data_IF_572280918851
#
_entry.id   IF_572280918851
#
_cell.length_a   1.000
_cell.length_b   1.000
_cell.length_c   1.000
_cell.angle_alpha   90.00
_cell.angle_beta   90.00
_cell.angle_gamma   90.00
#
_symmetry.space_group_name_H-M   'P 1'
#
loop_
_entity.id
_entity.type
_entity.pdbx_description
1 polymer ?
#
# COMPACT_ATOMS: atom_id res chain seq x y z
N UNK A 1 1.99 -21.90 13.18
CA UNK A 1 2.20 -21.09 12.12
C UNK A 1 2.42 -20.38 10.67
N UNK A 2 2.44 -20.82 9.51
CA UNK A 2 2.30 -20.08 8.50
C UNK A 2 2.56 -18.58 8.08
N UNK A 3 3.29 -18.27 6.74
CA UNK A 3 3.56 -16.94 6.57
C UNK A 3 3.20 -16.89 4.67
N UNK A 4 2.13 -16.14 4.79
CA UNK A 4 1.50 -16.03 3.27
C UNK A 4 2.17 -14.59 2.91
N UNK A 5 3.16 -15.04 1.66
CA UNK A 5 3.50 -13.41 1.37
C UNK A 5 3.09 -13.67 0.01
N UNK A 6 2.19 -11.79 -0.20
CA UNK A 6 1.55 -11.64 -1.29
C UNK A 6 2.76 -11.00 -2.34
N UNK A 7 2.67 -11.28 -3.70
CA UNK A 7 3.81 -10.39 -4.30
C UNK A 7 3.54 -10.81 -5.47
N UNK A 8 3.96 -9.67 -6.46
CA UNK A 8 3.53 -9.93 -7.72
C UNK A 8 4.80 -8.63 -8.55
N UNK A 9 5.38 -9.32 -9.86
CA UNK A 9 6.20 -8.81 -10.70
C UNK A 9 5.80 -7.51 -11.11
N UNK A 10 4.19 -7.03 -10.89
CA UNK A 10 3.88 -5.75 -11.57
C UNK A 10 4.30 -4.54 -10.90
N UNK A 11 4.98 -5.01 -9.59
CA UNK A 11 5.09 -3.73 -8.86
C UNK A 11 6.89 -3.20 -8.86
N UNK A 12 7.33 -3.39 -9.99
CA UNK A 12 8.39 -3.48 -10.49
C UNK A 12 8.45 -2.59 -11.62
N UNK A 13 7.27 -2.02 -11.67
CA UNK A 13 7.04 -1.20 -13.02
C UNK A 13 6.65 0.46 -12.48
N UNK A 14 6.18 0.50 -10.85
CA UNK A 14 6.52 1.68 -10.75
C UNK A 14 8.22 2.65 -10.71
N UNK A 15 8.41 3.38 -11.72
CA UNK A 15 9.75 3.23 -11.64
C UNK A 15 9.85 5.12 -11.66
N UNK A 16 10.86 5.52 -10.89
CA UNK A 16 11.38 6.57 -11.07
C UNK A 16 12.31 7.30 -12.45
N UNK A 17 11.60 8.56 -12.56
CA UNK A 17 11.98 8.90 -14.01
C UNK A 17 13.59 8.34 -14.94
N UNK A 18 13.69 8.05 -15.71
CA UNK A 18 15.01 7.25 -16.14
C UNK A 18 16.39 7.90 -16.23
N UNK A 19 17.54 7.31 -15.67
CA UNK A 19 18.71 8.07 -14.88
C UNK A 19 18.43 9.25 -13.67
N UNK A 20 17.21 8.92 -13.43
CA UNK A 20 17.58 9.49 -12.06
C UNK A 20 17.39 8.67 -10.65
N UNK A 21 18.19 8.96 -9.82
CA UNK A 21 17.80 8.06 -8.39
C UNK A 21 16.80 8.55 -7.83
N UNK A 22 16.19 7.70 -7.08
CA UNK A 22 14.55 8.34 -5.76
C UNK A 22 15.04 6.92 -4.76
N UNK A 23 14.68 7.03 -3.65
CA UNK A 23 14.91 6.11 -2.06
C UNK A 23 14.02 4.98 -2.20
N UNK A 24 12.90 5.36 -2.91
CA UNK A 24 11.83 4.74 -3.17
C UNK A 24 11.56 4.31 -4.56
N UNK A 25 12.24 2.92 -4.54
CA UNK A 25 12.32 2.74 -6.41
C UNK A 25 12.47 0.82 -6.14
N UNK A 26 12.32 0.16 -7.14
CA UNK A 26 12.24 -1.26 -7.41
C UNK A 26 13.25 -1.93 -6.92
N UNK A 27 14.51 -1.32 -6.58
CA UNK A 27 15.50 -2.44 -6.59
C UNK A 27 15.26 -2.86 -4.34
N UNK A 28 14.55 -1.76 -4.06
CA UNK A 28 13.92 -2.09 -2.44
C UNK A 28 13.37 -3.37 -2.87
N UNK A 29 12.38 -3.73 -3.69
CA UNK A 29 11.14 -4.80 -3.49
C UNK A 29 11.95 -6.02 -3.99
N UNK A 30 13.40 -6.04 -5.00
CA UNK A 30 14.26 -6.86 -5.51
C UNK A 30 15.27 -7.55 -4.42
N UNK A 31 15.69 -6.49 -3.55
CA UNK A 31 16.32 -7.07 -2.49
C UNK A 31 15.38 -7.93 -1.28
N UNK A 32 14.03 -7.76 -0.98
CA UNK A 32 13.42 -8.31 -0.58
C UNK A 32 12.75 -9.74 -0.75
N UNK A 33 12.75 -9.62 -2.13
CA UNK A 33 12.11 -10.85 -2.99
C UNK A 33 13.52 -11.95 -2.65
N UNK A 34 15.00 -11.21 -2.76
CA UNK A 34 16.06 -11.92 -2.92
C UNK A 34 16.08 -12.53 -1.54
N UNK A 35 16.27 -12.10 -0.62
CA UNK A 35 15.98 -12.56 0.89
C UNK A 35 14.66 -13.41 1.24
N UNK A 36 13.77 -13.01 0.85
CA UNK A 36 12.61 -14.08 1.01
C UNK A 36 13.00 -15.36 0.27
N UNK A 37 13.70 -15.10 -0.73
CA UNK A 37 13.74 -16.37 -1.76
C UNK A 37 15.03 -17.26 -0.86
N UNK A 38 15.88 -16.58 -0.42
CA UNK A 38 16.94 -17.42 0.41
C UNK A 38 16.41 -17.56 1.66
N UNK A 39 15.49 -17.40 2.40
CA UNK A 39 14.96 -17.71 3.60
C UNK A 39 13.64 -19.05 3.30
N UNK A 40 12.86 -19.38 2.48
CA UNK A 40 12.16 -19.51 1.84
C UNK A 40 12.45 -21.24 2.09
N UNK A 41 14.13 -21.60 1.76
CA UNK A 41 14.34 -22.97 1.61
C UNK A 41 14.19 -23.45 3.00
N UNK A 42 13.85 -23.10 4.31
CA UNK A 42 14.21 -23.53 5.28
C UNK A 42 12.77 -23.25 6.02
N UNK A 43 11.64 -22.52 5.55
CA UNK A 43 10.33 -22.10 6.43
C UNK A 43 8.87 -22.65 5.77
N UNK A 44 7.88 -22.91 6.33
CA UNK A 44 6.31 -22.68 6.17
C UNK A 44 6.08 -21.65 5.16
N UNK A 45 6.79 -20.78 4.03
CA UNK A 45 6.50 -19.85 3.58
C UNK A 45 5.39 -20.00 2.82
N UNK A 46 4.25 -19.52 2.04
CA UNK A 46 3.69 -19.44 0.77
C UNK A 46 3.93 -18.31 0.41
N UNK A 47 4.48 -18.44 -1.56
CA UNK A 47 4.56 -16.75 -1.72
C UNK A 47 3.13 -17.16 -2.85
N UNK A 48 2.42 -15.89 -2.90
CA UNK A 48 1.19 -15.88 -3.63
C UNK A 48 1.65 -15.28 -4.81
N UNK A 49 1.49 -15.25 -6.26
CA UNK A 49 2.06 -14.92 -7.05
C UNK A 49 0.79 -14.19 -8.01
N UNK A 50 -0.38 -14.83 -7.93
CA UNK A 50 -1.45 -14.84 -8.34
C UNK A 50 -2.29 -13.43 -7.98
N UNK A 51 -1.71 -12.43 -7.58
CA UNK A 51 -2.70 -11.33 -7.69
C UNK A 51 -3.59 -10.95 -8.35
N UNK A 52 -4.72 -11.19 -8.84
CA UNK A 52 -5.15 -10.19 -10.41
C UNK A 52 -5.62 -9.24 -9.80
N UNK A 53 -6.35 -8.57 -10.90
CA UNK A 53 -6.99 -6.85 -11.03
C UNK A 53 -8.44 -7.25 -10.48
N UNK A 54 -9.02 -6.84 -9.45
CA UNK A 54 -10.50 -7.12 -9.21
C UNK A 54 -11.26 -5.77 -8.97
N UNK A 55 -12.32 -5.28 -10.17
CA UNK A 55 -12.82 -4.39 -10.30
C UNK A 55 -13.80 -4.36 -8.93
N UNK A 56 -14.00 -5.43 -8.21
CA UNK A 56 -15.28 -5.52 -7.19
C UNK A 56 -14.63 -5.05 -6.12
N UNK A 57 -13.23 -4.66 -5.89
CA UNK A 57 -12.48 -4.41 -4.30
C UNK A 57 -12.09 -3.16 -4.88
N UNK A 58 -11.44 -2.85 -6.05
CA UNK A 58 -10.57 -1.44 -6.17
C UNK A 58 -11.84 0.03 -5.73
N UNK A 59 -12.98 -0.27 -5.86
CA UNK A 59 -13.80 0.72 -5.06
C UNK A 59 -13.55 1.08 -3.55
N UNK A 60 -12.83 -0.04 -3.23
CA UNK A 60 -12.83 0.36 -1.41
C UNK A 60 -11.35 1.67 -1.75
N UNK A 61 -11.22 1.89 -2.51
CA UNK A 61 -10.12 3.38 -2.73
C UNK A 61 -10.80 4.33 -2.45
N UNK A 62 -12.38 4.34 -2.67
CA UNK A 62 -12.98 5.61 -2.22
C UNK A 62 -13.31 6.01 -0.94
N UNK A 63 -13.35 5.05 -0.18
CA UNK A 63 -13.42 5.27 1.02
C UNK A 63 -12.16 5.80 2.32
N UNK A 64 -11.34 5.65 1.62
CA UNK A 64 -9.79 6.50 1.90
C UNK A 64 -9.33 7.32 1.36
N UNK A 65 -9.57 7.71 0.06
CA UNK A 65 -9.37 8.80 -0.74
C UNK A 65 -10.87 9.65 -1.61
N UNK A 66 -10.73 11.08 -1.54
CA UNK A 66 -11.73 11.47 -2.22
C UNK A 66 -11.53 11.27 -3.52
N UNK A 67 -13.03 11.43 -4.56
CA UNK A 67 -13.29 10.68 -6.13
C UNK A 67 -11.82 11.79 -6.72
N UNK A 68 -12.10 13.49 -6.45
CA UNK A 68 -11.11 14.51 -7.18
C UNK A 68 -9.62 13.82 -7.00
N UNK A 69 -9.26 13.30 -6.16
CA UNK A 69 -7.67 12.99 -5.90
C UNK A 69 -7.59 11.68 -6.50
N UNK A 70 -8.22 10.92 -6.53
CA UNK A 70 -8.52 9.56 -7.29
C UNK A 70 -7.82 9.83 -9.36
N UNK A 71 -8.85 10.70 -9.19
CA UNK A 71 -8.67 11.54 -10.80
C UNK A 71 -7.91 12.00 -11.24
N UNK A 72 -7.56 13.05 -10.40
CA UNK A 72 -6.46 13.97 -10.25
C UNK A 72 -4.58 12.99 -10.60
N UNK A 73 -4.68 12.04 -9.34
CA UNK A 73 -3.67 10.86 -9.99
C UNK A 73 -4.05 9.98 -11.12
N UNK A 74 -5.22 9.57 -11.40
CA UNK A 74 -5.25 8.95 -12.58
C UNK A 74 -4.96 9.90 -13.88
N UNK A 75 -5.00 11.46 -13.66
CA UNK A 75 -4.79 11.97 -14.75
C UNK A 75 -3.31 12.49 -15.18
N UNK A 76 -2.20 11.95 -14.03
CA UNK A 76 -0.88 12.17 -13.88
C UNK A 76 -0.43 10.99 -14.79
N UNK A 77 -0.83 9.55 -13.69
CA UNK A 77 -0.38 8.59 -14.61
C UNK A 77 -0.56 8.28 -16.18
N UNK A 78 -1.54 9.15 -16.92
CA UNK A 78 -1.90 9.44 -18.19
C UNK A 78 -0.53 10.12 -19.24
N UNK A 79 -0.01 11.13 -18.15
CA UNK A 79 0.87 11.80 -18.52
C UNK A 79 2.20 11.08 -18.80
N UNK A 80 2.73 9.82 -18.19
CA UNK A 80 4.21 9.19 -18.23
C UNK A 80 4.14 9.57 -16.85
N UNK A 81 5.56 10.26 -17.09
CA UNK A 81 6.57 10.95 -15.90
C UNK A 81 5.51 11.96 -15.29
N UNK A 82 5.66 12.04 -14.51
CA UNK A 82 5.33 13.34 -13.25
C UNK A 82 5.41 13.52 -11.82
N UNK A 83 5.70 14.42 -11.09
CA UNK A 83 5.41 14.60 -9.88
C UNK A 83 3.77 15.14 -9.40
N UNK A 84 3.63 14.42 -8.38
CA UNK A 84 2.63 15.18 -7.59
C UNK A 84 3.26 16.27 -6.87
N UNK A 85 4.34 16.25 -5.87
CA UNK A 85 4.80 16.76 -5.58
C UNK A 85 6.37 16.48 -5.26
N UNK A 86 7.16 17.64 -4.25
CA UNK A 86 8.47 17.44 -4.38
C UNK A 86 9.17 16.07 -4.22
N UNK A 87 8.71 14.94 -3.80
CA UNK A 87 9.30 14.09 -3.67
C UNK A 87 8.56 12.76 -4.14
N UNK A 88 7.15 12.86 -4.74
CA UNK A 88 6.23 11.72 -5.15
C UNK A 88 6.02 11.91 -6.25
N UNK A 89 7.20 10.95 -7.07
CA UNK A 89 6.57 10.94 -8.41
C UNK A 89 5.83 9.76 -9.31
N UNK A 90 5.36 9.90 -10.40
CA UNK A 90 4.36 9.34 -11.00
C UNK A 90 4.99 8.43 -12.18
N UNK A 91 4.83 7.61 -12.77
CA UNK A 91 5.53 6.85 -14.04
C UNK A 91 3.93 6.22 -14.48
N UNK A 92 4.13 6.09 -15.87
CA UNK A 92 3.03 5.32 -16.69
C UNK A 92 2.21 4.24 -16.24
N UNK A 93 3.04 3.47 -15.63
CA UNK A 93 2.56 2.12 -14.82
C UNK A 93 1.83 2.75 -13.38
N UNK A 94 2.42 3.20 -13.00
CA UNK A 94 2.23 3.78 -11.48
C UNK A 94 0.77 3.77 -11.10
N UNK A 95 -0.25 4.25 -11.45
CA UNK A 95 -1.48 3.68 -10.99
C UNK A 95 -1.88 2.51 -11.32
N UNK A 96 -1.67 1.64 -12.42
CA UNK A 96 -2.37 0.45 -12.72
C UNK A 96 -1.29 -0.78 -11.11
N UNK A 97 -0.20 -0.19 -10.65
CA UNK A 97 0.57 -0.97 -9.38
C UNK A 97 -0.14 -0.71 -8.42
N UNK A 98 -0.14 0.68 -8.58
CA UNK A 98 -1.12 1.29 -7.07
C UNK A 98 -2.20 0.56 -6.93
N UNK A 99 -2.86 0.73 -7.48
CA UNK A 99 -4.66 -0.40 -7.52
C UNK A 99 -4.09 -1.94 -7.26
N UNK A 100 -2.77 -2.48 -7.81
CA UNK A 100 -2.53 -3.53 -7.33
C UNK A 100 -1.77 -4.15 -6.19
N UNK A 101 -1.01 -2.77 -5.54
CA UNK A 101 -0.91 -2.61 -4.13
C UNK A 101 -2.26 -2.86 -3.03
N UNK A 102 -3.07 -1.72 -3.68
CA UNK A 102 -4.50 -2.08 -2.74
C UNK A 102 -5.30 -2.78 -3.00
N UNK A 103 -5.16 -4.09 -3.71
CA UNK A 103 -5.62 -4.96 -3.98
C UNK A 103 -5.17 -6.31 -3.06
N UNK A 104 -3.88 -6.27 -3.26
CA UNK A 104 -3.04 -6.98 -2.41
C UNK A 104 -2.82 -6.87 -0.86
N UNK A 105 -3.26 -5.76 -0.72
CA UNK A 105 -3.12 -5.66 1.04
C UNK A 105 -4.44 -6.10 1.46
N UNK A 106 -5.87 -5.66 0.60
CA UNK A 106 -7.43 -6.41 0.97
C UNK A 106 -6.86 -7.74 1.00
N UNK A 107 -6.05 -8.46 0.21
CA UNK A 107 -6.30 -10.00 0.39
C UNK A 107 -5.32 -10.64 0.93
N UNK A 108 -4.75 -9.68 1.86
CA UNK A 108 -3.90 -10.30 2.82
C UNK A 108 -4.61 -10.51 4.19
N UNK A 109 -5.69 -9.59 4.30
CA UNK A 109 -7.23 -9.80 5.17
C UNK A 109 -7.90 -10.73 4.98
N UNK A 110 -7.88 -11.32 3.87
CA UNK A 110 -8.57 -12.66 3.51
C UNK A 110 -7.68 -13.73 4.12
N UNK A 111 -6.44 -13.94 4.21
CA UNK A 111 -6.10 -14.73 3.70
C UNK A 111 -5.67 -15.49 5.17
N UNK A 112 -5.31 -13.79 6.16
CA UNK A 112 -5.48 -13.80 7.60
C UNK A 112 -6.09 -14.52 8.09
N UNK A 113 -7.85 -14.52 8.13
CA UNK A 113 -8.79 -14.99 8.30
C UNK A 113 -9.39 -16.06 7.66
N UNK A 114 -9.00 -16.77 6.74
CA UNK A 114 -9.44 -17.79 5.63
C UNK A 114 -8.67 -19.14 6.22
N UNK A 115 -7.28 -18.46 7.32
CA UNK A 115 -6.26 -19.74 7.61
C UNK A 115 -6.32 -19.60 8.92
N UNK A 116 -6.42 -20.46 9.95
CA UNK A 116 -5.88 -20.89 11.05
C UNK A 116 -4.43 -20.93 11.81
N UNK A 117 -3.70 -19.78 11.96
CA UNK A 117 -2.24 -19.49 12.61
C UNK A 117 -1.54 -19.02 11.27
N UNK A 118 -2.15 -17.97 10.65
CA UNK A 118 -1.53 -17.30 9.75
C UNK A 118 -1.01 -15.90 9.67
N UNK A 119 -0.06 -15.85 9.12
CA UNK A 119 0.35 -14.47 8.68
C UNK A 119 0.07 -14.10 7.34
N UNK A 120 -0.35 -12.65 7.30
CA UNK A 120 0.01 -12.69 5.68
C UNK A 120 0.66 -11.44 5.04
N UNK A 121 1.79 -11.16 4.63
CA UNK A 121 2.36 -10.14 4.79
C UNK A 121 2.20 -9.67 3.11
N UNK A 122 1.72 -8.60 2.59
CA UNK A 122 1.74 -8.19 1.18
C UNK A 122 2.92 -6.95 1.59
N UNK A 123 3.67 -7.86 0.30
CA UNK A 123 5.33 -6.73 -0.50
C UNK A 123 4.66 -6.44 -1.29
N UNK A 124 4.18 -5.09 -1.03
CA UNK A 124 4.03 -4.57 -2.21
C UNK A 124 4.68 -3.05 -2.66
N UNK A 125 4.58 -2.24 -3.64
CA UNK A 125 4.75 -0.66 -3.54
C UNK A 125 4.06 -0.23 -4.24
N UNK A 126 3.81 1.08 -4.91
CA UNK A 126 3.95 2.36 -3.94
C UNK A 126 3.38 2.18 -2.38
N UNK A 127 4.32 2.60 -1.74
CA UNK A 127 3.73 2.77 -0.23
C UNK A 127 2.46 3.47 -0.11
N UNK A 128 2.05 3.94 1.46
CA UNK A 128 0.48 4.35 1.44
C UNK A 128 0.39 5.08 3.00
N UNK A 129 1.22 5.04 4.02
CA UNK A 129 1.07 5.67 5.30
C UNK A 129 1.11 6.92 5.25
N UNK A 130 1.78 7.60 4.21
CA UNK A 130 1.73 9.29 4.49
C UNK A 130 0.38 9.66 3.41
N UNK A 131 -0.42 9.54 2.81
CA UNK A 131 -1.60 9.81 2.39
C UNK A 131 -2.78 10.45 2.57
N UNK A 132 -3.42 10.95 3.02
CA UNK A 132 -4.47 11.51 3.48
C UNK A 132 -6.38 11.18 2.29
N UNK A 133 -7.20 11.72 2.87
CA UNK A 133 -8.23 11.54 2.03
C UNK A 133 -7.78 12.49 0.35
N UNK A 134 -7.45 13.94 0.54
CA UNK A 134 -6.92 14.53 -0.57
C UNK A 134 -5.74 14.53 -1.06
N UNK A 135 -4.69 13.78 -0.60
CA UNK A 135 -3.68 13.50 -0.71
C UNK A 135 -2.48 14.12 0.32
N UNK A 136 -1.94 15.34 0.26
CA UNK A 136 -0.98 15.30 1.12
C UNK A 136 -2.44 15.34 2.62
N UNK A 137 -1.18 14.86 4.06
CA UNK A 137 -2.33 14.88 5.15
C UNK A 137 -1.87 15.96 6.06
N UNK A 138 -2.43 16.03 6.94
CA UNK A 138 -2.29 16.99 8.16
C UNK A 138 -1.65 18.15 7.99
N UNK A 139 -0.94 18.82 6.44
CA UNK A 139 -0.10 20.10 6.50
C UNK A 139 1.12 19.46 6.17
N UNK A 140 1.10 18.01 5.94
CA UNK A 140 2.75 17.68 5.46
C UNK A 140 3.23 18.77 4.62
N UNK A 141 4.17 18.55 3.33
CA UNK A 141 5.02 19.16 2.53
C UNK A 141 4.56 18.25 1.43
N UNK A 142 4.93 17.16 1.39
CA UNK A 142 4.80 15.48 0.86
C UNK A 142 3.71 15.00 0.90
N UNK A 143 3.36 14.12 -0.02
CA UNK A 143 3.06 12.67 1.09
C UNK A 143 3.78 11.80 0.65
N UNK A 144 5.27 11.90 0.41
CA UNK A 144 6.22 10.98 1.33
C UNK A 144 6.27 9.60 0.10
N UNK A 145 6.38 10.05 -0.67
CA UNK A 145 6.27 8.53 -1.82
C UNK A 145 4.85 7.85 -2.39
N UNK A 146 4.04 7.99 -1.09
CA UNK A 146 2.69 6.87 -1.50
C UNK A 146 1.84 7.81 -2.22
N UNK A 147 1.05 6.94 -2.80
CA UNK A 147 0.17 7.47 -4.01
C UNK A 147 -1.40 7.10 -3.37
N UNK A 148 -1.39 6.17 -2.95
CA UNK A 148 -2.80 5.60 -2.00
C UNK A 148 -2.51 4.93 -1.02
N UNK A 149 -3.36 5.17 0.25
CA UNK A 149 -3.08 4.41 1.86
C UNK A 149 -3.43 3.24 1.28
N UNK A 150 -2.87 1.95 1.64
CA UNK A 150 -2.43 1.26 1.19
C UNK A 150 -3.68 -0.01 2.43
N UNK A 151 -3.33 0.84 3.43
CA UNK A 151 -3.42 0.12 4.84
C UNK A 151 -5.03 0.48 5.28
N UNK A 152 -5.29 2.09 5.24
CA UNK A 152 -6.72 2.53 4.96
C UNK A 152 -7.90 2.00 4.07
N UNK A 153 -7.13 1.72 3.05
CA UNK A 153 -7.98 0.80 1.68
C UNK A 153 -8.42 -0.26 2.31
N UNK A 154 -7.53 -1.15 2.66
CA UNK A 154 -7.73 -2.57 3.16
C UNK A 154 -8.22 -3.02 4.91
N UNK A 155 -8.30 -1.50 5.16
CA UNK A 155 -8.43 -1.64 6.98
C UNK A 155 -10.35 -1.49 6.55
N UNK A 156 -10.79 -0.45 5.52
CA UNK A 156 -12.13 -0.26 5.40
C UNK A 156 -12.66 -1.82 4.72
N UNK A 157 -12.35 -2.22 3.87
CA UNK A 157 -12.79 -3.65 3.28
C UNK A 157 -12.75 -4.20 4.52
N UNK A 158 -11.89 -4.81 5.44
CA UNK A 158 -12.34 -5.23 6.72
C UNK A 158 -13.54 -4.96 7.52
N UNK A 159 -13.45 -3.92 7.44
CA UNK A 159 -14.66 -3.09 8.60
C UNK A 159 -15.85 -3.26 7.65
N UNK A 160 -16.09 -3.17 6.77
CA UNK A 160 -17.28 -3.27 5.64
C UNK A 160 -17.86 -4.89 5.76
N UNK A 161 -16.75 -6.00 5.77
CA UNK A 161 -17.26 -7.37 6.20
C UNK A 161 -17.25 -7.81 7.33
N UNK A 162 -17.56 -6.91 8.55
CA UNK A 162 -17.86 -6.53 9.85
C UNK A 162 -16.35 -7.36 10.28
N UNK A 163 -15.31 -7.11 10.38
CA UNK A 163 -14.16 -7.43 11.05
C UNK A 163 -14.07 -5.89 12.31
N UNK A 164 -13.85 -5.68 13.58
CA UNK A 164 -13.79 -4.38 14.33
C UNK A 164 -13.53 -5.12 15.57
N UNK A 165 -12.88 -4.61 16.09
CA UNK A 165 -11.96 -3.20 16.24
C UNK A 165 -10.75 -3.83 15.22
N UNK A 166 -10.44 -2.69 14.30
CA UNK A 166 -8.55 -2.72 13.83
C UNK A 166 -8.00 -2.06 14.33
N UNK A 167 -6.75 -3.07 14.78
CA UNK A 167 -5.54 -2.16 15.45
C UNK A 167 -4.63 -2.00 14.14
N UNK A 168 -4.33 -0.87 14.02
CA UNK A 168 -3.05 -0.38 12.82
C UNK A 168 -2.00 -0.08 13.74
N UNK A 169 -1.16 -0.91 13.78
CA UNK A 169 0.61 -0.62 14.42
C UNK A 169 1.30 -0.01 13.35
N UNK A 170 1.87 0.71 13.03
CA UNK A 170 3.03 1.40 12.26
C UNK A 170 4.40 1.46 13.22
N UNK A 171 5.03 0.96 12.20
CA UNK A 171 6.03 1.10 12.95
C UNK A 171 7.53 1.50 11.51
N UNK A 172 6.67 2.23 10.55
CA UNK A 172 7.74 3.32 9.56
C UNK A 172 8.31 3.91 10.84
N UNK A 173 9.73 4.85 10.48
CA UNK A 173 10.33 5.60 11.73
C UNK A 173 10.07 7.09 10.62
N UNK A 174 9.01 6.91 9.85
CA UNK A 174 8.29 8.32 9.86
C UNK A 174 6.31 7.95 10.33
N UNK A 175 6.11 8.89 10.77
CA UNK A 175 4.77 9.42 11.22
C UNK A 175 3.69 9.24 10.07
N UNK A 176 3.04 7.98 9.78
CA UNK A 176 1.78 7.39 9.19
C UNK A 176 0.61 8.57 9.26
N UNK A 177 1.52 9.83 9.03
CA UNK A 177 0.35 10.80 8.90
C UNK A 177 -1.13 10.92 7.79
N UNK A 178 -0.91 10.05 6.85
CA UNK A 178 -2.17 10.00 6.38
C UNK A 178 -3.17 9.10 6.72
N UNK A 179 -2.63 8.06 7.41
CA UNK A 179 -3.42 6.95 8.32
C UNK A 179 -4.11 7.55 9.48
N UNK A 180 -3.23 8.37 10.31
CA UNK A 180 -3.84 9.24 11.09
C UNK A 180 -4.58 10.05 10.55
N UNK A 181 -4.69 10.97 9.66
CA UNK A 181 -5.73 11.71 8.82
C UNK A 181 -6.82 11.04 8.69
N UNK A 182 -7.25 10.00 8.67
CA UNK A 182 -8.47 8.89 7.69
C UNK A 182 -8.96 8.47 8.70
N UNK A 183 -8.32 7.83 9.67
CA UNK A 183 -8.98 7.26 10.97
C UNK A 183 -9.24 8.19 12.15
N UNK A 184 -8.82 9.26 12.20
CA UNK A 184 -8.41 10.20 13.57
C UNK A 184 -9.72 10.52 14.18
N UNK A 185 -10.92 10.26 13.67
CA UNK A 185 -12.42 10.29 13.91
C UNK A 185 -13.20 8.70 13.99
N UNK A 186 -12.87 7.71 13.58
CA UNK A 186 -13.12 6.03 13.22
C UNK A 186 -12.78 5.39 14.32
N UNK A 187 -14.25 5.38 15.35
CA UNK A 187 -14.21 5.03 16.33
C UNK A 187 -13.86 3.62 16.25
N UNK A 188 -14.05 2.73 14.93
CA UNK A 188 -13.47 1.21 14.68
C UNK A 188 -11.97 0.65 14.19
N UNK A 189 -11.35 1.74 14.79
CA UNK A 189 -9.49 1.50 14.41
C UNK A 189 -8.96 2.21 15.16
N UNK A 190 -8.12 1.38 16.24
CA UNK A 190 -7.06 2.14 17.00
C UNK A 190 -5.68 1.95 15.74
N UNK A 191 -5.00 3.05 15.98
CA UNK A 191 -3.97 3.50 15.12
C UNK A 191 -2.41 3.89 16.56
N UNK A 192 -1.83 3.28 16.22
CA UNK A 192 -0.33 3.07 17.23
C UNK A 192 0.56 3.54 16.29
N UNK A 193 1.55 4.81 16.14
CA UNK A 193 2.39 5.23 15.52
C UNK A 193 3.17 5.40 16.14
N UNK A 194 4.61 4.79 15.95
CA UNK A 194 6.02 4.77 16.14
C UNK A 194 6.81 5.44 15.30
N UNK A 195 7.10 6.25 15.76
CA UNK A 195 8.57 7.14 14.50
C UNK A 195 9.62 8.13 15.34
N UNK A 196 10.62 8.44 14.62
CA UNK A 196 12.02 9.43 15.32
C UNK A 196 11.06 10.54 15.69
#
# INVERSE_FOLDING_TARGET
MSIHILYHNIFYLHEPPPGSYHPENPHRLAIAVNTIKNIYISQKIVVDTKIHYDLNRIHYILKAHEKNYIDFINSLCNTGYSYIDSDTYVSKNTCKVAEMALIASMRSIDIALSHHETLAFALVRPPGHHVGRYGRAMGAPTQGFCIFNNIATATFYGIDRGYTPFIIMDIDVHHGNGTQEIFWYDPRVIHIDVHQ
#
